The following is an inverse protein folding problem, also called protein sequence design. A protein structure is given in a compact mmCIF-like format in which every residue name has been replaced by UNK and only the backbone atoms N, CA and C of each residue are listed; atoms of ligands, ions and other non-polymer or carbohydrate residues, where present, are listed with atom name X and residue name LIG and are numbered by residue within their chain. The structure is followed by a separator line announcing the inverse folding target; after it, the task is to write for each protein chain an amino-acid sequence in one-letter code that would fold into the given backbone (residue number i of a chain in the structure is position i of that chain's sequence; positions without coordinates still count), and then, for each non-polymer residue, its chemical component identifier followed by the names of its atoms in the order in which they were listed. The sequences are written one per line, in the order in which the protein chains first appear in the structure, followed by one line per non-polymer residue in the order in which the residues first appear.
data_IF_055373922303
#
_entry.id   IF_055373922303
#
_cell.length_a   1.000
_cell.length_b   1.000
_cell.length_c   1.000
_cell.angle_alpha   90.00
_cell.angle_beta   90.00
_cell.angle_gamma   90.00
#
_symmetry.space_group_name_H-M   'P 1'
#
loop_
_entity.id
_entity.type
_entity.pdbx_description
1 polymer ?
#
# COMPACT_ATOMS: atom_id res chain seq x y z
N UNK A 1 1.13 -2.45 8.20
CA UNK A 1 0.06 -1.59 8.01
C UNK A 1 0.10 -1.38 9.69
N UNK A 2 -0.03 -0.20 10.29
CA UNK A 2 0.62 0.56 11.68
C UNK A 2 -0.46 -0.45 12.27
N UNK A 3 -0.49 -0.92 13.44
CA UNK A 3 -1.81 -1.00 14.62
C UNK A 3 -2.18 0.24 14.92
N UNK A 4 -1.54 1.18 15.02
CA UNK A 4 -2.01 2.89 15.31
C UNK A 4 -2.63 3.21 15.06
N UNK A 5 -2.37 2.80 13.43
CA UNK A 5 -3.56 3.81 12.80
C UNK A 5 -3.54 3.06 10.88
N UNK A 6 -4.26 2.99 10.99
CA UNK A 6 -4.64 2.18 9.32
C UNK A 6 -3.89 2.28 8.30
N UNK A 7 -4.05 3.90 8.21
CA UNK A 7 -3.31 4.35 6.61
C UNK A 7 -1.97 4.79 6.58
N UNK A 8 -1.07 4.33 8.36
CA UNK A 8 0.13 4.49 8.21
C UNK A 8 1.00 2.96 7.55
N UNK A 9 1.21 2.82 6.68
CA UNK A 9 2.59 1.91 5.79
C UNK A 9 3.99 2.07 6.89
N UNK A 10 4.34 1.03 6.94
CA UNK A 10 5.60 1.42 7.99
C UNK A 10 6.51 -0.16 7.66
N UNK A 11 7.65 0.64 7.15
CA UNK A 11 9.05 -0.68 6.73
C UNK A 11 9.35 -0.90 8.29
N UNK A 12 10.01 -1.78 8.64
CA UNK A 12 10.45 -2.00 9.93
C UNK A 12 11.73 -2.45 9.35
N UNK A 13 13.03 -2.75 9.94
CA UNK A 13 14.42 -3.07 9.92
C UNK A 13 14.57 -3.89 8.77
N UNK A 14 15.37 -3.60 7.83
CA UNK A 14 15.67 -4.49 6.73
C UNK A 14 13.98 -4.83 5.63
N UNK A 15 13.25 -4.15 5.92
CA UNK A 15 12.17 -3.76 4.88
C UNK A 15 12.23 -2.95 3.52
N UNK A 16 11.85 -3.28 2.75
CA UNK A 16 12.77 -2.59 1.12
C UNK A 16 11.04 -1.89 0.70
N UNK A 17 11.24 -0.90 -0.07
CA UNK A 17 10.36 0.00 -0.59
C UNK A 17 9.31 -0.89 -1.55
N UNK A 18 9.90 -1.94 -1.99
CA UNK A 18 9.07 -3.43 -3.12
C UNK A 18 8.22 -3.66 -1.59
N UNK A 19 8.34 -4.01 -0.79
CA UNK A 19 7.32 -4.83 0.35
C UNK A 19 6.66 -3.85 0.45
N UNK A 20 6.89 -2.40 0.91
CA UNK A 20 5.99 -1.54 0.94
C UNK A 20 4.48 -1.21 -0.01
N UNK A 21 5.42 -1.15 -1.45
CA UNK A 21 4.47 -0.95 -2.43
C UNK A 21 3.43 -2.19 -2.90
N UNK A 22 4.08 -3.28 -2.36
CA UNK A 22 3.21 -4.98 -2.64
C UNK A 22 2.11 -4.72 -1.55
N UNK A 23 2.56 -4.31 -0.15
CA UNK A 23 1.45 -4.18 1.15
C UNK A 23 -0.11 -3.19 0.35
N UNK A 24 0.66 -2.18 0.55
CA UNK A 24 -0.01 -1.19 -0.38
C UNK A 24 -1.12 -1.79 -1.58
N UNK A 25 -0.55 -2.34 -2.61
CA UNK A 25 -1.38 -3.11 -3.56
C UNK A 25 -2.51 -4.57 -2.46
N UNK A 26 -2.02 -4.98 -1.75
CA UNK A 26 -3.01 -6.13 -1.16
C UNK A 26 -4.07 -5.63 -0.66
N UNK A 27 -3.25 -4.37 0.39
CA UNK A 27 -4.56 -3.55 1.29
C UNK A 27 -5.56 -2.98 0.24
N UNK A 28 -5.18 -2.75 -0.92
CA UNK A 28 -6.34 -2.26 -1.66
C UNK A 28 -7.23 -3.15 -2.63
N UNK A 29 -6.64 -4.21 -2.75
CA UNK A 29 -7.46 -5.65 -2.85
C UNK A 29 -8.23 -5.92 -2.32
N UNK A 30 -8.17 -5.90 -1.07
CA UNK A 30 -8.96 -6.77 0.29
C UNK A 30 -9.73 -5.48 0.77
N UNK A 31 -9.57 -4.22 0.32
CA UNK A 31 -10.91 -3.32 0.61
C UNK A 31 -11.82 -2.94 -0.92
N UNK A 32 -10.95 -3.13 -1.74
CA UNK A 32 -12.37 -3.13 -3.29
C UNK A 32 -13.21 -4.32 -3.26
N UNK A 33 -12.42 -5.42 -2.46
CA UNK A 33 -13.10 -7.03 -2.23
C UNK A 33 -14.04 -6.70 -1.71
N UNK A 34 -13.89 -6.40 0.23
CA UNK A 34 -15.14 -6.39 1.35
C UNK A 34 -15.96 -5.10 0.90
N UNK A 35 -15.55 -3.99 0.32
CA UNK A 35 -15.56 -2.50 0.63
C UNK A 35 -16.93 -2.58 -0.54
N UNK A 36 -15.94 -2.94 -1.79
CA UNK A 36 -16.93 -2.21 -3.25
C UNK A 36 -16.12 -0.93 -3.45
N UNK A 37 -14.77 -0.48 -3.18
CA UNK A 37 -14.29 0.60 -2.90
C UNK A 37 -13.23 0.48 -3.31
N UNK A 38 -12.34 1.02 -4.55
CA UNK A 38 -10.94 1.11 -4.85
C UNK A 38 -10.51 1.99 -4.60
N UNK A 39 -9.30 2.05 -3.46
CA UNK A 39 -8.94 3.25 -2.83
C UNK A 39 -7.27 3.48 -3.78
N UNK A 40 -7.56 5.07 -3.84
CA UNK A 40 -6.53 5.72 -4.94
C UNK A 40 -5.43 6.29 -3.88
N UNK A 41 -4.06 6.00 -4.31
CA UNK A 41 -3.02 6.31 -3.59
C UNK A 41 -2.60 7.72 -3.60
N UNK A 42 -2.51 8.68 -2.32
CA UNK A 42 -1.69 10.01 -2.49
C UNK A 42 -0.61 10.08 -2.94
N UNK A 43 -0.07 8.71 -2.27
CA UNK A 43 1.52 9.06 -2.73
C UNK A 43 2.00 8.84 -4.09
N UNK A 44 3.10 9.54 -4.32
CA UNK A 44 4.00 9.49 -5.72
C UNK A 44 5.17 8.35 -5.73
N UNK A 45 4.64 7.38 -6.43
CA UNK A 45 6.11 5.96 -6.57
C UNK A 45 7.02 6.28 -7.24
N UNK A 46 7.96 6.32 -6.78
CA UNK A 46 9.02 6.93 -8.14
C UNK A 46 10.33 5.29 -8.17
N UNK A 47 10.39 5.32 -9.26
CA UNK A 47 11.30 4.65 -9.52
C UNK A 47 10.88 2.98 -9.73
N UNK A 48 9.40 3.06 -9.84
CA UNK A 48 8.62 2.11 -9.75
C UNK A 48 7.78 2.31 -11.23
N UNK A 49 7.02 0.79 -11.91
CA UNK A 49 7.32 1.00 -13.41
C UNK A 49 5.69 1.40 -13.15
N UNK A 50 5.53 2.68 -13.78
CA UNK A 50 3.83 2.79 -13.70
C UNK A 50 2.98 2.20 -13.61
N UNK A 51 2.07 2.20 -13.16
CA UNK A 51 0.98 1.24 -12.70
C UNK A 51 0.19 2.00 -13.85
N UNK A 52 -0.70 1.38 -14.93
CA UNK A 52 -1.58 1.60 -15.49
C UNK A 52 -3.03 2.38 -14.94
#
# INVERSE_FOLDING_TARGET
VSPKHANFFQADEGGSADDVVALIEEVQQLVEERMGVRLEPELRLVGFESRP
#
